data_IF_041227034731
#
_entry.id   IF_041227034731
#
_cell.length_a   1.000
_cell.length_b   1.000
_cell.length_c   1.000
_cell.angle_alpha   90.00
_cell.angle_beta   90.00
_cell.angle_gamma   90.00
#
_symmetry.space_group_name_H-M   'P 1'
#
loop_
_entity.id
_entity.type
_entity.pdbx_description
1 polymer ?
#
# COMPACT_ATOMS: atom_id res chain seq x y z
N UNK A 1 36.40 -32.30 -35.42
CA UNK A 1 35.40 -30.87 -35.73
C UNK A 1 34.13 -31.25 -35.65
N UNK A 2 33.15 -31.19 -34.58
CA UNK A 2 32.24 -30.12 -34.30
C UNK A 2 32.52 -30.06 -32.74
N UNK A 3 32.70 -28.51 -32.52
CA UNK A 3 32.61 -28.04 -31.00
C UNK A 3 31.09 -28.45 -30.18
N UNK A 4 30.86 -28.52 -28.86
CA UNK A 4 29.92 -28.55 -27.91
C UNK A 4 29.59 -27.48 -28.28
N UNK A 5 28.48 -26.53 -28.35
CA UNK A 5 27.54 -25.80 -28.90
C UNK A 5 27.29 -25.26 -27.14
N UNK A 6 28.04 -24.72 -26.47
CA UNK A 6 27.34 -24.38 -25.26
C UNK A 6 26.57 -23.03 -25.39
N UNK A 7 25.25 -23.70 -24.96
CA UNK A 7 24.18 -23.07 -24.98
C UNK A 7 24.27 -21.97 -23.61
N UNK A 8 24.26 -21.00 -24.41
CA UNK A 8 24.79 -19.85 -23.64
C UNK A 8 23.10 -19.28 -23.40
N UNK A 9 22.56 -19.29 -22.34
CA UNK A 9 21.25 -18.76 -21.56
C UNK A 9 20.96 -17.75 -21.95
N UNK A 10 20.09 -17.61 -23.38
CA UNK A 10 20.09 -15.99 -24.16
C UNK A 10 19.24 -15.50 -22.96
N UNK A 11 20.05 -14.00 -22.63
CA UNK A 11 19.17 -13.11 -21.45
C UNK A 11 17.46 -13.18 -21.85
N UNK A 12 16.50 -13.30 -20.85
CA UNK A 12 15.07 -13.07 -20.93
C UNK A 12 15.05 -11.48 -21.25
N UNK A 13 14.42 -11.10 -21.89
CA UNK A 13 14.62 -9.80 -22.27
C UNK A 13 13.81 -8.93 -20.82
N UNK A 14 14.89 -8.51 -20.16
CA UNK A 14 14.56 -7.62 -19.03
C UNK A 14 12.84 -7.10 -18.66
N UNK A 15 12.53 -8.04 -18.53
CA UNK A 15 11.16 -7.76 -17.26
C UNK A 15 11.78 -6.81 -16.66
N UNK A 16 11.42 -5.20 -17.37
CA UNK A 16 10.98 -4.15 -16.25
C UNK A 16 11.25 -3.97 -14.52
N UNK A 17 12.78 -3.68 -14.56
CA UNK A 17 13.30 -4.38 -13.29
C UNK A 17 12.21 -3.18 -12.43
N UNK A 18 11.80 -3.69 -11.70
CA UNK A 18 10.60 -3.15 -10.59
C UNK A 18 11.98 -2.20 -9.48
N UNK A 19 10.74 -1.52 -9.44
CA UNK A 19 11.33 -0.23 -8.54
C UNK A 19 11.76 -0.20 -7.11
N UNK A 20 12.94 -0.27 -7.08
CA UNK A 20 14.45 -0.80 -6.00
C UNK A 20 14.68 -2.10 -5.80
N UNK A 21 14.55 -2.64 -7.05
CA UNK A 21 15.18 -4.53 -7.35
C UNK A 21 16.38 -4.44 -8.58
N UNK A 22 17.16 -4.98 -8.09
CA UNK A 22 18.37 -4.96 -8.64
C UNK A 22 18.20 -5.89 -9.43
N UNK A 23 19.59 -5.95 -10.54
CA UNK A 23 19.51 -7.03 -11.49
C UNK A 23 19.51 -8.58 -10.98
N UNK A 24 19.94 -8.56 -9.91
CA UNK A 24 19.92 -10.02 -9.45
C UNK A 24 18.89 -10.59 -8.59
N UNK A 25 17.47 -9.68 -9.05
CA UNK A 25 16.45 -9.89 -8.07
C UNK A 25 16.33 -9.55 -6.70
N UNK A 26 17.39 -8.78 -5.97
CA UNK A 26 17.61 -8.32 -4.51
C UNK A 26 17.07 -6.90 -4.56
N UNK A 27 16.83 -6.71 -3.18
CA UNK A 27 16.86 -5.30 -2.83
C UNK A 27 17.47 -4.42 -3.59
N UNK A 28 17.92 -3.68 -4.35
CA UNK A 28 18.60 -2.80 -3.74
C UNK A 28 19.02 -1.32 -2.42
N UNK A 29 20.22 -1.55 -2.15
CA UNK A 29 20.04 -0.96 -1.23
C UNK A 29 19.20 0.52 -0.48
N UNK A 30 18.91 1.19 -1.62
CA UNK A 30 17.62 2.31 -1.68
C UNK A 30 16.45 1.84 -1.54
N UNK A 31 16.08 1.06 -2.56
CA UNK A 31 14.72 0.38 -2.49
C UNK A 31 14.45 -0.70 -1.49
N UNK A 32 15.23 -1.30 -0.32
CA UNK A 32 15.36 -1.48 0.98
C UNK A 32 14.76 -0.46 1.98
N UNK A 33 15.45 0.66 2.20
CA UNK A 33 15.39 1.84 3.11
C UNK A 33 14.43 2.16 2.49
N UNK A 34 13.68 2.56 1.31
CA UNK A 34 12.83 2.79 0.70
C UNK A 34 11.22 2.02 1.90
N UNK A 35 11.54 0.51 1.31
CA UNK A 35 10.34 -0.04 1.58
C UNK A 35 10.60 -0.28 3.41
N UNK A 36 11.48 -0.01 3.80
CA UNK A 36 11.53 0.00 5.46
C UNK A 36 10.75 1.12 6.29
N UNK A 37 11.30 2.63 5.61
CA UNK A 37 10.77 3.59 6.20
C UNK A 37 9.36 3.44 6.27
N UNK A 38 8.69 3.41 4.80
CA UNK A 38 7.06 3.53 4.05
C UNK A 38 6.78 2.32 5.23
N UNK A 39 7.02 1.43 5.36
CA UNK A 39 6.66 0.05 6.16
C UNK A 39 6.45 0.38 7.60
N UNK A 40 7.35 1.33 8.22
CA UNK A 40 7.26 1.87 9.32
C UNK A 40 6.75 3.50 9.45
N UNK A 41 6.47 4.24 8.51
CA UNK A 41 5.87 5.19 8.43
C UNK A 41 4.20 5.03 8.70
N UNK A 42 3.80 3.77 7.79
CA UNK A 42 2.65 3.23 7.37
C UNK A 42 2.01 2.60 9.40
N UNK A 43 3.18 1.53 9.79
CA UNK A 43 2.73 1.13 11.27
C UNK A 43 2.20 2.71 12.19
N UNK A 44 3.37 3.52 12.05
CA UNK A 44 3.02 4.56 12.93
C UNK A 44 2.20 5.41 12.93
N UNK A 45 1.95 5.63 11.52
CA UNK A 45 0.71 6.36 11.38
C UNK A 45 -0.80 5.63 11.38
N UNK A 46 -1.06 4.28 11.13
CA UNK A 46 -2.35 3.33 10.88
C UNK A 46 -2.90 3.13 12.24
N UNK A 47 -1.95 2.48 12.88
CA UNK A 47 -1.74 2.19 14.45
C UNK A 47 -2.87 2.81 14.96
N UNK A 48 -2.18 3.95 15.25
CA UNK A 48 -2.85 5.01 16.20
C UNK A 48 -4.06 5.64 15.68
N UNK A 49 -4.57 5.60 14.92
CA UNK A 49 -5.29 6.41 14.17
C UNK A 49 -6.25 5.29 13.62
N UNK A 50 -6.15 4.36 13.76
CA UNK A 50 -6.83 2.70 13.93
C UNK A 50 -7.65 3.15 15.42
N UNK A 51 -6.88 3.52 16.57
CA UNK A 51 -7.34 3.63 17.73
C UNK A 51 -8.03 4.74 18.52
N UNK A 52 -7.48 5.74 17.45
CA UNK A 52 -8.09 7.16 17.93
C UNK A 52 -9.40 7.25 16.75
N UNK A 53 -9.72 6.41 16.21
CA UNK A 53 -11.17 5.83 15.02
C UNK A 53 -11.88 4.97 15.89
N UNK A 54 -12.02 3.80 16.67
CA UNK A 54 -12.27 3.12 17.52
C UNK A 54 -13.10 4.27 18.94
N UNK A 55 -12.16 4.89 19.26
CA UNK A 55 -12.35 5.73 20.81
C UNK A 55 -13.44 6.90 20.35
N UNK A 56 -13.07 7.45 18.90
CA UNK A 56 -14.56 8.32 18.45
C UNK A 56 -15.46 7.92 18.47
N UNK A 57 -15.49 6.64 17.96
CA UNK A 57 -17.11 5.97 18.03
C UNK A 57 -17.65 4.82 18.68
N UNK A 58 -16.83 4.33 19.91
CA UNK A 58 -17.43 4.23 21.19
C UNK A 58 -17.88 5.31 21.82
N UNK A 59 -17.62 7.09 21.95
CA UNK A 59 -17.74 8.08 22.04
C UNK A 59 -19.12 8.32 21.87
N UNK A 60 -19.12 8.36 20.41
CA UNK A 60 -20.30 8.78 19.95
C UNK A 60 -21.35 7.61 20.16
N UNK A 61 -21.77 6.38 20.76
CA UNK A 61 -22.23 5.41 21.21
C UNK A 61 -22.83 6.08 22.54
N UNK A 62 -22.24 6.78 23.42
CA UNK A 62 -22.75 6.82 24.73
C UNK A 62 -22.90 8.87 24.67
N UNK A 63 -22.90 8.60 23.29
CA UNK A 63 -23.31 10.35 23.49
C UNK A 63 -24.84 11.04 22.13
N UNK A 64 -25.03 9.48 21.58
CA UNK A 64 -25.88 9.53 20.45
C UNK A 64 -27.27 9.60 21.55
N UNK A 65 -27.61 9.34 22.59
CA UNK A 65 -28.66 9.62 23.43
C UNK A 65 -29.25 11.26 23.82
N UNK A 66 -27.99 12.31 24.24
CA UNK A 66 -28.10 13.12 24.52
C UNK A 66 -27.88 14.65 23.37
N UNK A 67 -27.54 13.64 22.59
CA UNK A 67 -26.76 14.82 21.62
C UNK A 67 -26.35 14.18 20.06
N UNK A 68 -27.60 14.14 19.27
CA UNK A 68 -27.41 13.28 17.93
C UNK A 68 -26.60 13.76 16.81
N UNK A 69 -26.58 15.70 16.92
CA UNK A 69 -25.44 15.88 16.16
C UNK A 69 -23.97 16.27 16.47
N UNK A 70 -23.61 15.87 18.26
CA UNK A 70 -21.80 15.64 18.59
C UNK A 70 -22.30 14.40 17.89
N UNK A 71 -22.58 13.30 18.15
CA UNK A 71 -22.62 12.20 17.92
C UNK A 71 -22.13 11.62 16.69
N UNK A 72 -22.62 12.52 15.42
CA UNK A 72 -22.58 12.19 13.81
C UNK A 72 -21.30 12.99 13.97
N UNK A 73 -21.07 13.84 14.36
CA UNK A 73 -19.82 14.66 14.21
C UNK A 73 -18.37 13.58 14.78
N UNK A 74 -18.39 12.78 15.71
CA UNK A 74 -17.69 11.95 16.48
C UNK A 74 -17.26 10.41 15.22
N UNK A 75 -18.52 10.24 14.58
CA UNK A 75 -18.74 9.18 13.72
C UNK A 75 -17.85 9.41 12.68
N UNK A 76 -18.14 10.86 12.11
CA UNK A 76 -17.34 11.37 10.90
C UNK A 76 -15.93 11.55 11.08
N UNK A 77 -15.49 12.09 12.31
CA UNK A 77 -14.19 11.51 12.11
C UNK A 77 -13.56 10.37 12.58
N UNK A 78 -14.35 9.49 13.38
CA UNK A 78 -13.89 8.19 13.11
C UNK A 78 -13.86 7.54 11.70
N UNK A 79 -14.37 8.21 11.26
CA UNK A 79 -14.25 7.50 9.47
C UNK A 79 -13.10 8.31 9.07
N UNK A 80 -13.22 9.38 8.88
CA UNK A 80 -11.83 10.36 8.31
C UNK A 80 -10.42 10.05 9.18
N UNK A 81 -10.57 9.19 10.30
CA UNK A 81 -9.12 8.79 10.85
C UNK A 81 -8.78 7.68 9.75
N UNK A 82 -9.76 6.40 9.52
CA UNK A 82 -9.43 5.66 8.52
C UNK A 82 -9.22 5.77 6.95
N UNK A 83 -10.22 6.78 6.63
CA UNK A 83 -10.03 6.99 5.10
C UNK A 83 -9.43 7.38 4.81
N UNK A 84 -8.58 8.56 5.27
CA UNK A 84 -7.83 9.58 4.94
C UNK A 84 -6.53 9.15 4.15
N UNK A 85 -6.03 8.48 5.42
CA UNK A 85 -4.56 7.59 5.16
C UNK A 85 -5.08 6.35 4.20
N UNK A 86 -6.00 5.67 4.34
CA UNK A 86 -6.24 4.39 3.24
C UNK A 86 -6.72 4.92 1.55
N UNK A 87 -6.86 6.10 1.31
CA UNK A 87 -6.95 6.60 0.16
C UNK A 87 -6.23 6.55 -0.80
N UNK A 88 -4.73 7.05 -0.78
CA UNK A 88 -3.56 6.73 -1.23
C UNK A 88 -3.79 5.53 -1.98
N UNK A 89 -3.30 4.54 -0.87
CA UNK A 89 -3.37 2.83 -1.17
C UNK A 89 -4.12 2.34 -2.08
N UNK A 90 -5.41 2.69 -2.02
CA UNK A 90 -6.43 2.60 -2.89
C UNK A 90 -6.44 2.90 -4.17
N UNK A 91 -6.04 4.19 -4.45
CA UNK A 91 -6.04 4.95 -5.61
C UNK A 91 -4.87 3.99 -6.26
N UNK A 92 -3.61 3.86 -5.50
CA UNK A 92 -2.37 3.19 -5.80
C UNK A 92 -2.93 1.15 -7.10
N UNK A 93 -3.86 0.67 -5.68
CA UNK A 93 -4.16 -0.32 -5.86
C UNK A 93 -4.89 -0.42 -7.44
N UNK A 94 -5.91 0.47 -7.20
CA UNK A 94 -6.95 0.30 -8.34
C UNK A 94 -6.12 0.74 -9.60
N UNK A 95 -5.17 1.66 -9.54
CA UNK A 95 -4.24 1.77 -10.90
C UNK A 95 -3.65 0.71 -11.38
N UNK A 96 -2.97 0.33 -10.03
CA UNK A 96 -2.15 -0.69 -10.60
C UNK A 96 -2.96 -2.19 -11.02
N UNK A 97 -3.97 -2.33 -10.67
CA UNK A 97 -4.87 -3.46 -11.15
C UNK A 97 -5.87 -3.24 -12.63
N UNK A 98 -6.43 -1.97 -12.53
CA UNK A 98 -6.10 -1.61 -14.02
C UNK A 98 -5.25 -1.55 -15.24
N UNK A 99 -3.63 -1.34 -14.65
CA UNK A 99 -2.44 -1.45 -15.50
C UNK A 99 -2.45 -2.98 -15.64
N UNK A 100 -2.55 -3.59 -14.67
CA UNK A 100 -2.06 -5.13 -15.41
C UNK A 100 -3.61 -5.50 -16.20
N UNK A 101 -4.38 -5.07 -16.22
CA UNK A 101 -5.52 -5.87 -16.41
C UNK A 101 -5.56 -5.38 -18.11
N UNK A 102 -5.11 -4.38 -18.60
CA UNK A 102 -4.89 -3.86 -19.36
C UNK A 102 -3.46 -4.56 -19.89
N UNK A 103 -2.60 -4.56 -19.44
CA UNK A 103 -1.45 -5.54 -20.00
C UNK A 103 -1.71 -7.37 -20.02
N UNK A 104 -2.57 -7.73 -20.03
CA UNK A 104 -3.53 -9.39 -19.86
C UNK A 104 -4.26 -9.46 -21.10
N UNK A 105 -4.74 -7.93 -21.34
CA UNK A 105 -5.70 -7.96 -22.61
C UNK A 105 -5.11 -7.67 -23.88
N UNK A 106 -3.91 -6.91 -23.82
CA UNK A 106 -3.34 -6.42 -24.91
C UNK A 106 -1.83 -7.31 -25.19
#
# INVERSE_FOLDING_TARGET
MTEAVSSASVPSPASSLAFGIGPDGTYTRSGQAAAFVLGVATMLVFFPLMVVAALLYTRAETVFPENPRRARSLVNWSWISIAVPGIPGLIFGVFMAVYLLARWLG
#
